data_IF_625522026362
#
_entry.id   IF_625522026362
#
_cell.length_a   1.000
_cell.length_b   1.000
_cell.length_c   1.000
_cell.angle_alpha   90.00
_cell.angle_beta   90.00
_cell.angle_gamma   90.00
#
_symmetry.space_group_name_H-M   'P 1'
#
loop_
_entity.id
_entity.type
_entity.pdbx_description
1 polymer ?
#
# COMPACT_ATOMS: atom_id res chain seq x y z
N UNK A 1 -10.31 5.26 1.69
CA UNK A 1 -11.09 3.84 1.58
C UNK A 1 -12.02 4.14 0.88
N UNK A 2 -12.01 4.05 -0.27
CA UNK A 2 -13.26 4.43 -1.06
C UNK A 2 -14.40 3.45 -1.23
N UNK A 3 -14.26 2.38 -0.62
CA UNK A 3 -15.09 1.19 -0.57
C UNK A 3 -15.29 0.19 -1.79
N UNK A 4 -14.63 0.34 -2.77
CA UNK A 4 -14.41 -0.43 -3.98
C UNK A 4 -13.99 -1.89 -4.40
N UNK A 5 -13.58 -2.05 -3.16
CA UNK A 5 -12.89 -3.49 -3.08
C UNK A 5 -11.76 -3.59 -3.34
N UNK A 6 -11.19 -2.67 -3.94
CA UNK A 6 -9.18 -2.76 -3.95
C UNK A 6 -8.91 -1.23 -3.23
N UNK A 7 -7.76 -1.33 -3.10
CA UNK A 7 -6.57 -0.86 -2.55
C UNK A 7 -6.17 0.17 -3.54
N UNK A 8 -6.52 1.30 -4.17
CA UNK A 8 -5.37 2.40 -5.25
C UNK A 8 -4.72 3.03 -4.37
N UNK A 9 -3.74 3.87 -5.07
CA UNK A 9 -2.83 4.88 -4.80
C UNK A 9 -3.22 5.53 -3.24
N UNK A 10 -4.83 6.48 -3.38
CA UNK A 10 -4.69 7.54 -2.39
C UNK A 10 -4.86 6.58 -0.94
N UNK A 11 -5.66 5.58 -0.82
CA UNK A 11 -6.22 4.50 -0.23
C UNK A 11 -4.92 3.80 0.57
N UNK A 12 -3.65 3.67 -0.11
CA UNK A 12 -2.73 2.95 0.22
C UNK A 12 -1.83 4.34 0.96
N UNK A 13 -2.08 5.81 0.66
CA UNK A 13 -1.10 7.10 0.91
C UNK A 13 -1.85 7.04 2.25
N UNK A 14 -3.25 6.75 2.52
CA UNK A 14 -3.80 7.21 3.92
C UNK A 14 -3.78 6.18 4.63
N UNK A 15 -3.52 4.71 4.18
CA UNK A 15 -2.90 3.78 5.12
C UNK A 15 -1.36 4.19 5.95
N UNK A 16 -0.21 4.62 4.91
CA UNK A 16 1.00 5.12 5.41
C UNK A 16 0.86 6.15 6.10
N UNK A 17 0.10 7.33 5.87
CA UNK A 17 0.04 8.52 6.52
C UNK A 17 -0.32 8.23 8.19
N UNK A 18 -1.37 7.04 8.32
CA UNK A 18 -1.85 6.57 9.54
C UNK A 18 -0.59 5.61 10.07
N UNK A 19 -0.09 4.90 9.80
CA UNK A 19 0.57 3.88 10.42
C UNK A 19 1.90 4.46 10.75
N UNK A 20 2.66 5.35 10.03
CA UNK A 20 4.27 6.26 10.46
C UNK A 20 3.78 7.73 10.80
N UNK A 21 2.57 7.81 11.16
CA UNK A 21 2.12 9.43 11.88
C UNK A 21 2.50 10.42 10.96
N UNK A 22 1.89 11.07 10.50
CA UNK A 22 1.77 12.18 9.76
C UNK A 22 2.56 13.42 9.36
N UNK A 23 3.51 13.50 11.06
CA UNK A 23 3.70 14.85 10.95
C UNK A 23 5.42 14.70 10.10
N UNK A 24 5.73 13.57 10.21
CA UNK A 24 7.61 13.17 10.04
C UNK A 24 7.53 12.59 8.41
N UNK A 25 6.31 12.29 7.72
CA UNK A 25 6.42 12.37 6.44
C UNK A 25 6.06 13.52 5.13
N UNK A 26 6.94 13.88 4.56
CA UNK A 26 6.69 14.68 3.28
C UNK A 26 5.49 13.80 2.01
N UNK A 27 5.16 14.45 1.10
CA UNK A 27 4.08 13.76 0.10
C UNK A 27 4.76 13.08 -0.78
N UNK A 28 6.43 13.70 -1.05
CA UNK A 28 7.04 12.95 -1.60
C UNK A 28 8.06 11.59 -1.41
N UNK A 29 7.86 11.50 0.18
CA UNK A 29 8.17 9.53 0.78
C UNK A 29 7.12 8.92 0.59
N UNK A 30 5.47 9.83 1.00
CA UNK A 30 4.63 9.35 0.94
C UNK A 30 3.95 8.65 -0.78
N UNK A 31 4.62 9.21 -1.71
CA UNK A 31 4.90 8.53 -2.99
C UNK A 31 5.85 7.89 -3.49
N UNK A 32 7.02 7.94 -2.69
CA UNK A 32 7.42 6.35 -3.01
C UNK A 32 7.24 5.91 -2.06
N UNK A 33 7.15 5.53 -0.93
CA UNK A 33 6.45 4.80 -0.56
C UNK A 33 5.28 3.42 -0.84
N UNK A 34 4.51 4.45 -1.88
CA UNK A 34 3.20 4.10 -2.38
C UNK A 34 4.03 3.28 -3.45
N UNK A 35 4.58 4.28 -4.21
CA UNK A 35 5.12 3.19 -5.46
C UNK A 35 6.23 1.58 -5.35
N UNK A 36 6.77 1.95 -4.20
CA UNK A 36 7.28 0.40 -3.92
C UNK A 36 6.84 -0.20 -3.23
N UNK A 37 5.70 -0.05 -2.37
CA UNK A 37 4.98 -0.88 -1.99
C UNK A 37 3.72 -1.80 -3.33
N UNK A 38 3.17 -0.54 -4.28
CA UNK A 38 2.80 -1.22 -5.37
C UNK A 38 3.48 -2.15 -6.43
N UNK A 39 5.04 -1.64 -6.73
CA UNK A 39 6.18 -2.23 -7.40
C UNK A 39 6.37 -3.73 -6.93
N UNK A 40 6.21 -4.26 -5.62
CA UNK A 40 6.10 -5.43 -4.39
C UNK A 40 4.57 -6.26 -4.62
N UNK A 41 3.57 -5.10 -4.43
CA UNK A 41 2.39 -6.16 -3.83
C UNK A 41 1.35 -6.16 -5.76
N UNK A 42 1.34 -5.56 -6.49
CA UNK A 42 0.97 -5.15 -7.82
C UNK A 42 1.52 -6.08 -8.59
N UNK A 43 0.83 -7.66 -9.33
CA UNK A 43 1.36 -8.23 -10.25
C UNK A 43 0.74 -8.22 -11.39
N UNK A 44 -0.16 -7.45 -11.51
CA UNK A 44 -0.79 -7.45 -13.03
C UNK A 44 -0.87 -6.01 -13.39
N UNK A 45 -0.11 -5.27 -12.72
CA UNK A 45 0.59 -3.89 -12.93
C UNK A 45 -0.99 -3.08 -13.03
N UNK A 46 -1.99 -3.35 -12.72
CA UNK A 46 -3.18 -1.87 -12.64
C UNK A 46 -3.37 -1.07 -12.07
N UNK A 47 -1.92 -0.66 -11.03
CA UNK A 47 -1.79 0.42 -10.35
C UNK A 47 -2.62 0.51 -8.85
N UNK A 48 -3.42 -0.71 -8.77
CA UNK A 48 -4.49 -0.78 -7.15
C UNK A 48 -3.39 -2.06 -7.25
N UNK A 49 -4.13 -2.36 -5.69
CA UNK A 49 -4.08 -4.03 -5.33
C UNK A 49 -5.31 -4.54 -5.01
N UNK A 50 -5.51 -5.39 -5.68
CA UNK A 50 -6.83 -6.42 -5.75
C UNK A 50 -6.66 -7.05 -3.98
N UNK A 51 -7.67 -7.87 -3.61
CA UNK A 51 -7.66 -8.66 -2.16
C UNK A 51 -6.50 -9.98 -1.92
N UNK A 52 -6.57 -10.73 -3.48
CA UNK A 52 -5.38 -11.33 -3.39
C UNK A 52 -4.38 -10.78 -3.49
N UNK A 53 -4.05 -9.93 -4.45
CA UNK A 53 -2.50 -9.62 -4.21
C UNK A 53 -2.10 -9.24 -2.67
N UNK A 54 -3.01 -8.72 -1.94
CA UNK A 54 -2.97 -7.88 -0.13
C UNK A 54 -2.72 -9.03 0.27
N UNK A 55 -3.39 -10.07 0.27
CA UNK A 55 -2.88 -11.47 0.62
C UNK A 55 -1.12 -12.39 0.02
N UNK A 56 -1.07 -12.32 -1.04
CA UNK A 56 0.07 -12.42 -1.57
C UNK A 56 1.22 -11.94 -0.88
N UNK A 57 0.99 -10.50 -0.95
CA UNK A 57 1.95 -9.58 -0.39
C UNK A 57 2.16 -9.65 1.08
N UNK A 58 1.39 -10.02 1.91
CA UNK A 58 1.42 -10.47 3.23
C UNK A 58 1.93 -11.48 3.60
N UNK A 59 1.85 -12.51 2.73
CA UNK A 59 2.30 -14.04 2.85
C UNK A 59 3.75 -13.85 2.99
N UNK A 60 4.24 -13.23 2.01
CA UNK A 60 5.64 -13.00 1.22
C UNK A 60 6.60 -12.17 2.41
N UNK A 61 5.74 -11.26 3.04
CA UNK A 61 6.38 -10.13 3.96
C UNK A 61 5.86 -10.73 5.54
N UNK A 62 6.72 -11.68 6.08
CA UNK A 62 5.90 -12.18 7.50
C UNK A 62 6.00 -11.11 8.40
N UNK A 63 7.11 -10.03 8.44
CA UNK A 63 7.13 -9.29 9.08
C UNK A 63 5.81 -8.01 9.80
N UNK A 64 5.23 -7.86 8.66
CA UNK A 64 3.90 -7.53 8.87
C UNK A 64 2.65 -8.09 9.58
N UNK A 65 2.69 -9.58 9.99
CA UNK A 65 2.36 -10.24 10.91
C UNK A 65 2.76 -10.67 12.35
N UNK A 66 3.64 -9.94 12.89
CA UNK A 66 4.25 -9.56 13.71
C UNK A 66 4.17 -9.15 14.60
#
# INVERSE_FOLDING_TARGET
FNENGFIDEEDLQSILQRLLNSDDLTEEELVTLTNHVLEEANLDNDNMLSFAEFEHAMSKSPDFLQ
#
